data_IF_087895625269
#
_entry.id   IF_087895625269
#
_cell.length_a   1.000
_cell.length_b   1.000
_cell.length_c   1.000
_cell.angle_alpha   90.00
_cell.angle_beta   90.00
_cell.angle_gamma   90.00
#
_symmetry.space_group_name_H-M   'P 1'
#
loop_
_entity.id
_entity.type
_entity.pdbx_description
1 polymer ?
#
# COMPACT_ATOMS: atom_id res chain seq x y z
N UNK A 1 -1.20 14.79 17.45
CA UNK A 1 -1.47 14.21 16.43
C UNK A 1 -1.32 13.84 15.20
N UNK A 2 -0.90 13.15 14.44
CA UNK A 2 -0.79 13.43 13.33
C UNK A 2 -1.35 13.26 12.68
N UNK A 3 -1.69 14.42 11.30
CA UNK A 3 -2.71 14.18 10.28
C UNK A 3 -2.05 13.37 9.46
N UNK A 4 -2.96 12.66 8.77
CA UNK A 4 -3.02 11.87 7.65
C UNK A 4 -3.88 12.05 6.28
N UNK A 5 -4.54 12.97 6.05
CA UNK A 5 -5.54 13.53 5.31
C UNK A 5 -4.86 13.97 4.34
N UNK A 6 -3.80 15.12 4.32
CA UNK A 6 -3.55 15.75 3.31
C UNK A 6 -2.65 14.70 2.67
N UNK A 7 -1.55 14.01 3.29
CA UNK A 7 -0.67 12.49 2.41
C UNK A 7 -1.68 11.74 1.62
N UNK A 8 -2.78 11.44 2.48
CA UNK A 8 -4.03 10.46 1.58
C UNK A 8 -3.68 11.18 0.53
N UNK A 9 -4.87 12.26 0.51
CA UNK A 9 -5.41 12.88 -0.83
C UNK A 9 -4.19 13.07 -1.64
N UNK A 10 -2.90 13.25 -1.25
CA UNK A 10 -1.49 13.23 -2.52
C UNK A 10 -1.70 12.13 -2.96
N UNK A 11 -1.70 11.02 -1.98
CA UNK A 11 -1.19 9.54 -2.75
C UNK A 11 -2.88 9.39 -3.40
N UNK A 12 -3.70 9.46 -3.37
CA UNK A 12 -4.73 8.60 -4.48
C UNK A 12 -5.14 9.66 -5.63
N UNK A 13 -4.44 10.64 -5.52
CA UNK A 13 -4.17 12.02 -6.76
C UNK A 13 -3.52 11.39 -7.72
N UNK A 14 -2.36 11.15 -7.05
CA UNK A 14 -0.83 10.03 -7.72
C UNK A 14 -1.83 9.23 -8.26
N UNK A 15 -2.48 7.64 -8.02
CA UNK A 15 -2.62 6.32 -8.03
C UNK A 15 -3.54 6.55 -9.02
N UNK A 16 -4.39 7.62 -9.33
CA UNK A 16 -5.10 7.68 -10.52
C UNK A 16 -4.50 8.46 -12.10
N UNK A 17 -3.29 8.71 -11.85
CA UNK A 17 -2.66 8.89 -12.64
C UNK A 17 -1.75 7.56 -13.52
N UNK A 18 -1.32 6.52 -12.41
CA UNK A 18 -0.57 5.49 -12.79
C UNK A 18 -1.35 4.73 -14.03
N UNK A 19 -0.49 4.51 -14.96
CA UNK A 19 -1.36 3.41 -15.90
C UNK A 19 -0.28 1.86 -15.73
N UNK A 20 -0.73 0.87 -16.14
CA UNK A 20 -0.55 -0.67 -15.68
C UNK A 20 0.94 -0.56 -16.20
N UNK A 21 1.27 -0.05 -17.49
CA UNK A 21 2.89 -0.18 -18.36
C UNK A 21 4.27 0.17 -16.98
N UNK A 22 2.96 1.29 -16.17
CA UNK A 22 3.97 1.74 -15.07
C UNK A 22 4.70 1.09 -13.40
N UNK A 23 3.72 0.23 -13.21
CA UNK A 23 3.63 -0.79 -12.33
C UNK A 23 4.81 -1.25 -12.29
N UNK A 24 5.76 -1.73 -12.57
CA UNK A 24 7.11 -2.34 -12.90
C UNK A 24 8.31 -1.15 -12.85
N UNK A 25 7.70 0.31 -12.90
CA UNK A 25 8.73 1.07 -12.84
C UNK A 25 8.98 1.21 -11.73
N UNK A 26 10.96 1.74 -11.96
CA UNK A 26 11.30 2.01 -10.50
C UNK A 26 11.19 3.55 -9.76
N UNK A 27 10.97 3.30 -8.38
CA UNK A 27 10.79 4.76 -7.61
C UNK A 27 11.90 5.42 -6.40
N UNK A 28 12.24 6.45 -6.10
CA UNK A 28 13.02 6.66 -5.75
C UNK A 28 13.12 6.19 -4.13
N UNK A 29 12.62 5.44 -3.76
CA UNK A 29 12.44 4.26 -3.06
C UNK A 29 13.54 3.08 -3.43
N UNK A 30 14.44 2.80 -2.83
CA UNK A 30 15.19 1.98 -3.44
C UNK A 30 14.95 0.74 -3.88
N UNK A 31 14.87 -0.29 -4.74
CA UNK A 31 14.69 -1.78 -4.98
C UNK A 31 13.30 -1.34 -4.92
N UNK A 32 11.83 -0.04 -4.90
CA UNK A 32 10.76 -0.52 -5.14
C UNK A 32 10.31 0.13 -6.28
N UNK A 33 8.87 -0.76 -7.07
CA UNK A 33 8.36 -0.44 -8.25
C UNK A 33 7.21 0.19 -8.10
N UNK A 34 6.55 1.21 -8.63
CA UNK A 34 5.30 1.55 -8.27
C UNK A 34 4.16 0.49 -8.01
N UNK A 35 4.68 -0.49 -8.09
CA UNK A 35 3.50 -1.45 -8.17
C UNK A 35 3.39 -1.63 -6.38
N UNK A 36 4.79 -1.97 -6.04
CA UNK A 36 5.60 -2.35 -4.99
C UNK A 36 4.30 -1.25 -3.79
N UNK A 37 5.10 0.12 -4.51
CA UNK A 37 4.21 1.18 -3.35
C UNK A 37 2.79 1.32 -3.36
N UNK A 38 1.76 1.11 -4.89
CA UNK A 38 0.84 1.07 -4.72
C UNK A 38 0.43 -0.16 -3.29
N UNK A 39 0.84 -1.75 -3.51
CA UNK A 39 0.14 -3.13 -2.53
C UNK A 39 0.14 -2.25 -1.16
N UNK A 40 1.54 -1.63 -0.81
CA UNK A 40 1.76 -0.91 0.41
C UNK A 40 0.90 -0.46 1.09
N UNK A 41 0.39 0.60 -0.12
CA UNK A 41 -0.39 1.81 0.15
C UNK A 41 -1.70 1.43 0.46
N UNK A 42 -1.98 0.67 -0.52
CA UNK A 42 -3.60 -0.45 -0.41
C UNK A 42 -3.77 -1.04 0.77
N UNK A 43 -2.74 -1.35 1.90
CA UNK A 43 -2.86 -2.37 3.27
C UNK A 43 -2.53 -1.64 4.00
N UNK A 44 -2.00 -0.78 4.07
CA UNK A 44 -1.58 0.65 5.04
C UNK A 44 -3.06 1.03 5.13
N UNK A 45 -4.70 1.13 3.86
CA UNK A 45 -5.32 1.79 4.25
C UNK A 45 -6.43 0.93 4.76
N UNK A 46 -6.20 -0.21 4.23
CA UNK A 46 -7.33 -1.57 5.32
C UNK A 46 -6.82 -1.19 6.47
N UNK A 47 -5.57 -1.81 7.19
CA UNK A 47 -5.04 -1.93 8.53
C UNK A 47 -5.49 -0.59 9.16
N UNK A 48 -5.54 0.60 8.91
CA UNK A 48 -6.17 1.96 9.53
C UNK A 48 -7.64 1.97 9.70
N UNK A 49 -8.20 1.50 8.28
CA UNK A 49 -9.53 1.38 8.78
C UNK A 49 -10.19 0.23 9.56
N UNK A 50 -9.35 -0.73 9.92
CA UNK A 50 -9.60 -2.04 10.77
C UNK A 50 -9.10 -1.48 11.90
N UNK A 51 -8.30 -0.96 12.56
CA UNK A 51 -8.04 -0.47 13.88
C UNK A 51 -8.50 0.72 14.12
N UNK A 52 -9.27 1.47 13.15
CA UNK A 52 -10.51 2.44 13.69
C UNK A 52 -11.53 2.06 13.89
N UNK A 53 -11.82 0.84 13.14
CA UNK A 53 -13.16 0.42 13.45
C UNK A 53 -13.13 -0.81 14.53
N UNK A 54 -11.70 -0.91 15.49
CA UNK A 54 -11.56 -1.82 16.11
C UNK A 54 -11.77 -3.34 15.45
N UNK A 55 -11.64 -3.47 14.44
CA UNK A 55 -11.96 -5.01 13.74
C UNK A 55 -10.80 -5.80 14.11
N UNK A 56 -10.83 -7.41 13.91
CA UNK A 56 -10.18 -7.95 14.19
C UNK A 56 -9.05 -7.80 13.25
N UNK A 57 -7.77 -7.39 12.92
CA UNK A 57 -7.11 -7.09 11.59
C UNK A 57 -7.27 -8.71 10.94
N UNK A 58 -8.22 -9.00 9.85
CA UNK A 58 -8.17 -10.07 9.13
C UNK A 58 -6.32 -10.63 9.06
N UNK A 59 -6.09 -12.29 9.27
CA UNK A 59 -4.59 -11.98 9.23
C UNK A 59 -4.05 -12.53 7.80
N UNK A 60 -4.29 -10.74 7.23
CA UNK A 60 -3.94 -10.94 5.93
C UNK A 60 -2.99 -9.44 5.93
N UNK A 61 -3.05 -8.77 6.65
CA UNK A 61 -1.49 -7.64 6.60
C UNK A 61 -0.96 -7.50 7.31
N UNK A 62 -1.17 -7.89 8.48
CA UNK A 62 -0.61 -7.97 9.98
C UNK A 62 -0.52 -9.11 10.73
N UNK A 63 -0.91 -10.63 9.82
CA UNK A 63 -0.26 -11.42 10.51
C UNK A 63 0.84 -12.72 9.46
N UNK A 64 2.18 -11.35 10.09
CA UNK A 64 3.33 -12.32 9.38
C UNK A 64 3.99 -12.23 10.37
N UNK A 65 4.34 -12.84 11.35
CA UNK A 65 5.65 -13.45 11.67
C UNK A 65 6.55 -12.13 12.36
N UNK A 66 7.83 -12.64 12.70
CA UNK A 66 9.09 -11.41 12.55
C UNK A 66 8.84 -10.70 11.17
N UNK A 67 8.27 -8.79 11.30
CA UNK A 67 8.13 -8.39 10.25
C UNK A 67 9.34 -8.87 8.94
N UNK A 68 9.57 -9.23 7.63
CA UNK A 68 10.25 -9.75 6.73
C UNK A 68 11.59 -8.53 6.73
N UNK A 69 12.99 -8.88 6.60
CA UNK A 69 13.76 -7.37 6.57
C UNK A 69 12.83 -6.27 5.76
N UNK A 70 13.81 -5.01 6.50
CA UNK A 70 13.12 -3.43 5.75
C UNK A 70 12.83 -3.61 4.36
N UNK A 71 13.54 -4.47 3.43
CA UNK A 71 13.21 -4.52 2.02
C UNK A 71 12.18 -4.92 1.29
N UNK A 72 11.55 -5.67 2.41
CA UNK A 72 10.17 -7.15 1.38
C UNK A 72 9.00 -6.08 1.67
N UNK A 73 8.66 -4.79 2.43
CA UNK A 73 7.23 -3.94 2.26
C UNK A 73 7.04 -3.63 1.04
N UNK A 74 5.59 -4.06 0.52
CA UNK A 74 5.02 -3.99 -0.39
C UNK A 74 5.69 -5.38 -1.71
N UNK A 75 4.29 -5.89 -2.50
CA UNK A 75 4.71 -6.26 -3.71
C UNK A 75 4.16 -5.98 -4.81
N UNK A 76 4.42 -5.95 -6.16
CA UNK A 76 3.48 -5.38 -7.43
C UNK A 76 2.69 -6.83 -7.06
N UNK A 77 3.42 -8.18 -7.13
CA UNK A 77 2.93 -9.20 -7.21
C UNK A 77 1.66 -9.84 -6.56
N UNK A 78 1.32 -8.69 -5.29
CA UNK A 78 0.22 -9.24 -4.51
C UNK A 78 -0.64 -8.00 -5.06
N UNK A 79 -0.42 -6.78 -5.39
CA UNK A 79 -1.63 -5.75 -5.78
C UNK A 79 -2.91 -6.24 -6.52
N UNK A 80 -3.41 -5.63 -5.61
CA UNK A 80 -5.34 -5.76 -5.86
C UNK A 80 -5.08 -5.99 -7.51
N UNK A 81 -5.75 -6.68 -8.56
CA UNK A 81 -6.24 -6.51 -10.09
C UNK A 81 -7.08 -5.31 -9.88
N UNK A 82 -8.11 -5.00 -8.84
CA UNK A 82 -9.15 -4.09 -9.03
C UNK A 82 -8.26 -2.20 -8.26
N UNK A 83 -7.40 -2.77 -7.81
CA UNK A 83 -6.60 -1.48 -7.17
C UNK A 83 -6.91 0.03 -7.11
N UNK A 84 -7.99 -0.35 -8.89
CA UNK A 84 -8.56 1.67 -8.95
C UNK A 84 -9.67 1.48 -8.76
N UNK A 85 -10.43 0.36 -8.25
CA UNK A 85 -11.45 0.65 -8.02
C UNK A 85 -12.17 0.91 -6.55
N UNK A 86 -10.96 0.29 -5.75
CA UNK A 86 -11.33 0.36 -4.03
C UNK A 86 -10.43 1.90 -3.55
#
# INVERSE_FOLDING_TARGET
MIDLVPAARGVSMLAVGVQDRQLDAPTPCAGKTVGDLLDHFMGLAVAFRDAATKASMASGYDDQRPGPPADTWGSGSRLDPEWRLL
#
